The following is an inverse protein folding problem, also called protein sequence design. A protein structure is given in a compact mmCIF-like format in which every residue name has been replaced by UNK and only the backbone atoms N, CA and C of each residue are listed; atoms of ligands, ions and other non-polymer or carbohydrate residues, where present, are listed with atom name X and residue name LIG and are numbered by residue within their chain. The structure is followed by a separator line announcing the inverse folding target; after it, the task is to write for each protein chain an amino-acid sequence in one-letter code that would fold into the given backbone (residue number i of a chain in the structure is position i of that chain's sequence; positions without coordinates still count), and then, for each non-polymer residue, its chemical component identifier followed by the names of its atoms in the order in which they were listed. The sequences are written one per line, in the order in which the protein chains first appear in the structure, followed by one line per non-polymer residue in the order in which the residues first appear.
data_IF_003493176434
#
_entry.id   IF_003493176434
#
_cell.length_a   1.000
_cell.length_b   1.000
_cell.length_c   1.000
_cell.angle_alpha   90.00
_cell.angle_beta   90.00
_cell.angle_gamma   90.00
#
_symmetry.space_group_name_H-M   'P 1'
#
loop_
_entity.id
_entity.type
_entity.pdbx_description
1 polymer ?
#
# COMPACT_ATOMS: atom_id res chain seq x y z
N UNK A 1 -5.80 9.36 4.26
CA UNK A 1 -4.07 9.28 3.88
C UNK A 1 -3.45 9.37 2.72
N UNK A 2 -2.37 9.89 1.82
CA UNK A 2 -2.08 9.73 0.90
C UNK A 2 -0.84 8.85 0.86
N UNK A 3 -0.86 8.43 -0.60
CA UNK A 3 0.08 6.98 -1.09
C UNK A 3 1.66 7.11 0.11
N UNK A 4 1.83 8.57 -0.12
CA UNK A 4 3.35 8.76 0.69
C UNK A 4 3.26 8.51 1.86
N UNK A 5 2.11 9.04 2.82
CA UNK A 5 1.54 8.93 4.31
C UNK A 5 1.44 7.00 4.27
N UNK A 6 1.00 6.70 3.68
CA UNK A 6 0.83 5.54 3.85
C UNK A 6 2.66 4.52 3.67
N UNK A 7 2.48 4.90 2.74
CA UNK A 7 4.19 4.34 2.64
C UNK A 7 5.43 4.70 3.71
N UNK A 8 5.31 5.92 4.51
CA UNK A 8 5.72 6.76 5.48
C UNK A 8 5.41 5.53 6.72
N UNK A 9 4.08 5.30 6.93
CA UNK A 9 3.74 4.60 7.78
C UNK A 9 3.97 3.21 8.26
N UNK A 10 4.02 2.65 6.68
CA UNK A 10 4.57 1.01 6.27
C UNK A 10 6.34 0.90 7.04
N UNK A 11 6.77 1.71 6.58
CA UNK A 11 8.26 1.73 6.71
C UNK A 11 8.50 2.17 8.21
N UNK A 12 7.63 2.98 8.83
CA UNK A 12 8.22 3.49 10.45
C UNK A 12 7.44 2.28 11.13
N UNK A 13 6.52 1.12 10.96
CA UNK A 13 6.42 0.53 11.94
C UNK A 13 5.33 0.46 12.37
N UNK A 14 4.74 2.00 12.18
CA UNK A 14 3.36 2.48 13.30
C UNK A 14 1.92 2.09 13.03
N UNK A 15 1.11 1.34 13.51
CA UNK A 15 -0.31 1.29 13.28
C UNK A 15 -0.79 2.88 12.32
N UNK A 16 -1.93 2.40 11.19
CA UNK A 16 -2.18 3.11 9.81
C UNK A 16 -3.11 2.51 9.65
N UNK A 17 -4.29 3.23 9.15
CA UNK A 17 -5.21 2.98 8.21
C UNK A 17 -5.89 4.08 6.92
N UNK A 18 -5.38 3.26 5.83
CA UNK A 18 -5.04 4.11 4.65
C UNK A 18 -5.76 3.82 3.16
N UNK A 19 -5.96 4.33 2.66
CA UNK A 19 -6.51 4.01 0.92
C UNK A 19 -6.07 4.70 0.09
N UNK A 20 -5.08 3.54 -0.88
CA UNK A 20 -4.24 4.03 -2.00
C UNK A 20 -5.51 4.32 -2.54
N UNK A 21 -4.30 5.65 -3.40
CA UNK A 21 -4.70 6.58 -4.84
C UNK A 21 -6.00 5.42 -5.91
N UNK A 22 -5.85 3.68 -5.71
CA UNK A 22 -6.46 2.98 -6.82
C UNK A 22 -7.37 2.22 -5.73
N UNK A 23 -8.21 3.00 -4.52
CA UNK A 23 -8.94 2.20 -4.19
C UNK A 23 -8.69 0.92 -3.05
N UNK A 24 -7.19 0.82 -2.87
CA UNK A 24 -7.13 -0.66 -1.90
C UNK A 24 -7.09 -0.26 -0.68
N UNK A 25 -8.07 -0.84 0.38
CA UNK A 25 -7.62 -0.14 1.93
C UNK A 25 -6.69 -0.97 2.78
N UNK A 26 -5.32 -0.37 3.26
CA UNK A 26 -4.51 -0.75 3.81
C UNK A 26 -4.42 -0.84 5.39
N UNK A 27 -3.97 -1.08 5.97
CA UNK A 27 -4.23 -1.02 7.76
C UNK A 27 -3.12 -1.93 8.15
N UNK A 28 -2.63 -1.40 9.61
CA UNK A 28 -1.78 -2.02 10.59
C UNK A 28 -2.34 -1.42 11.80
N UNK A 29 -2.51 -2.42 12.69
CA UNK A 29 -3.25 -2.42 14.37
C UNK A 29 -2.23 -2.03 14.77
N UNK A 30 -1.34 -3.07 15.09
CA UNK A 30 -0.28 -3.06 15.87
C UNK A 30 1.28 -2.54 15.76
N UNK A 31 2.20 -2.15 16.31
CA UNK A 31 3.23 -1.79 16.00
C UNK A 31 3.80 -2.99 15.21
N UNK A 32 4.96 -2.84 14.22
CA UNK A 32 5.67 -3.96 13.79
C UNK A 32 4.72 -5.17 13.56
N UNK A 33 3.34 -4.98 13.65
CA UNK A 33 2.46 -6.01 13.34
C UNK A 33 2.44 -6.16 11.34
N UNK A 34 1.81 -7.19 10.89
CA UNK A 34 1.37 -7.08 9.48
C UNK A 34 0.10 -6.45 9.03
N UNK A 35 0.96 -5.81 7.96
CA UNK A 35 -0.21 -4.77 7.26
C UNK A 35 -1.30 -6.01 6.56
N UNK A 36 -2.43 -5.41 6.66
CA UNK A 36 -3.65 -5.55 5.90
C UNK A 36 -4.14 -5.22 4.91
N UNK A 37 -4.50 -6.09 3.70
CA UNK A 37 -5.57 -5.57 2.67
C UNK A 37 -6.94 -5.94 3.00
N UNK A 38 -8.06 -5.13 2.79
CA UNK A 38 -9.28 -5.74 2.41
C UNK A 38 -9.50 -6.03 0.88
N UNK A 39 -10.33 -6.90 0.72
CA UNK A 39 -10.73 -7.91 -0.27
C UNK A 39 -11.92 -8.56 -0.35
N UNK A 40 -13.09 -8.36 -1.28
CA UNK A 40 -13.92 -8.76 -1.15
C UNK A 40 -15.03 -9.01 0.05
N UNK A 41 -15.02 -8.18 1.37
CA UNK A 41 -15.47 -7.48 2.80
C UNK A 41 -14.44 -8.51 3.72
N UNK A 42 -13.41 -8.88 3.29
CA UNK A 42 -12.16 -9.55 4.36
C UNK A 42 -11.11 -8.91 4.69
N UNK A 43 -10.68 -9.09 5.78
CA UNK A 43 -9.43 -8.32 5.99
C UNK A 43 -7.87 -9.15 5.85
N UNK A 44 -7.57 -9.28 4.73
CA UNK A 44 -6.24 -10.62 4.40
C UNK A 44 -4.84 -9.62 4.68
N UNK A 45 -4.08 -10.32 5.42
CA UNK A 45 -2.79 -10.17 5.39
C UNK A 45 -1.88 -10.04 4.31
N UNK A 46 -1.31 -8.78 3.77
CA UNK A 46 -0.48 -8.63 2.25
C UNK A 46 -0.29 -9.79 2.56
N UNK A 47 0.31 -10.08 1.47
CA UNK A 47 1.32 -11.33 0.81
C UNK A 47 2.92 -10.72 1.10
N UNK A 48 3.16 -9.47 0.90
CA UNK A 48 4.51 -9.03 1.15
C UNK A 48 4.30 -7.95 2.36
N UNK A 49 5.23 -7.58 2.87
CA UNK A 49 5.19 -7.14 3.88
C UNK A 49 6.32 -6.52 3.75
N UNK A 50 6.69 -4.96 4.59
CA UNK A 50 7.86 -4.16 4.69
C UNK A 50 8.64 -3.12 3.85
N UNK A 51 9.44 -3.56 2.86
CA UNK A 51 10.41 -3.08 1.82
C UNK A 51 9.67 -3.77 0.54
N UNK A 52 9.68 -5.57 0.76
CA UNK A 52 8.74 -5.82 -0.54
C UNK A 52 7.46 -4.82 -1.05
N UNK A 53 6.68 -4.77 0.27
CA UNK A 53 5.52 -4.18 0.35
C UNK A 53 5.15 -2.94 -0.58
N UNK A 54 6.53 -2.08 -0.01
CA UNK A 54 6.73 -0.58 -0.86
C UNK A 54 7.19 -0.35 -2.38
N UNK A 55 8.16 -1.31 -2.18
CA UNK A 55 8.19 -1.89 -3.64
C UNK A 55 7.64 -2.25 -4.67
N UNK A 56 6.21 -3.28 -4.10
CA UNK A 56 5.59 -3.37 -4.87
C UNK A 56 4.38 -2.28 -5.20
N UNK A 57 4.21 -1.32 -4.34
CA UNK A 57 3.02 -0.40 -3.92
C UNK A 57 3.88 1.18 -4.57
N UNK A 58 5.30 1.34 -4.94
CA UNK A 58 5.65 1.92 -6.35
C UNK A 58 5.48 1.19 -7.40
N UNK A 59 6.03 0.19 -7.86
CA UNK A 59 5.51 -0.54 -9.22
C UNK A 59 3.97 -0.06 -9.71
N UNK A 60 3.27 -0.40 -8.97
CA UNK A 60 1.73 -0.11 -9.02
C UNK A 60 1.34 1.09 -9.08
N UNK A 61 2.33 2.19 -8.88
CA UNK A 61 2.03 3.75 -9.34
C UNK A 61 2.26 3.88 -10.89
N UNK A 62 3.82 3.27 -11.23
CA UNK A 62 4.22 3.64 -12.33
C UNK A 62 3.46 2.68 -13.58
N UNK A 63 2.82 1.66 -13.23
CA UNK A 63 2.18 0.97 -14.47
C UNK A 63 0.69 1.62 -14.69
N UNK A 64 0.19 2.27 -13.49
CA UNK A 64 -1.14 3.64 -14.13
C UNK A 64 -0.83 4.79 -15.11
N UNK A 65 0.35 5.17 -15.61
CA UNK A 65 0.66 6.13 -16.42
C UNK A 65 0.70 5.36 -17.40
N UNK A 66 -0.44 5.79 -18.29
CA UNK A 66 -0.36 5.07 -20.24
C UNK A 66 0.96 5.72 -20.35
N UNK A 67 1.91 5.14 -20.78
CA UNK A 67 2.93 6.09 -21.89
C UNK A 67 2.31 7.02 -22.96
N UNK A 68 2.76 7.98 -22.66
CA UNK A 68 3.06 8.86 -23.73
C UNK A 68 3.66 8.85 -24.98
N UNK A 69 2.71 8.14 -25.51
CA UNK A 69 2.92 7.63 -27.26
C UNK A 69 3.72 8.85 -27.80
N UNK A 70 4.86 9.32 -27.49
CA UNK A 70 5.79 10.53 -28.43
C UNK A 70 5.27 9.51 -29.94
N UNK A 71 4.75 10.24 -30.35
CA UNK A 71 4.73 10.57 -31.77
C UNK A 71 5.85 11.17 -32.98
#
# INVERSE_FOLDING_TARGET
MTDTQIRAAIRSGWPFFGVTSRGEVLARYLPGGPVFSWKKNQMMPTPLQGSDLLWWLQAADEDDHPGSAET
#
